data_IF_328117702308
#
_entry.id   IF_328117702308
#
_cell.length_a   1.000
_cell.length_b   1.000
_cell.length_c   1.000
_cell.angle_alpha   90.00
_cell.angle_beta   90.00
_cell.angle_gamma   90.00
#
_symmetry.space_group_name_H-M   'P 1'
#
loop_
_entity.id
_entity.type
_entity.pdbx_description
1 polymer ?
#
# COMPACT_ATOMS: atom_id res chain seq x y z
N UNK A 1 -2.39 -8.49 -90.43
CA UNK A 1 -3.03 -9.97 -90.92
C UNK A 1 -2.91 -10.74 -89.65
N UNK A 2 -3.89 -11.24 -88.96
CA UNK A 2 -4.57 -12.19 -89.11
C UNK A 2 -5.78 -12.84 -88.03
N UNK A 3 -6.96 -12.70 -88.36
CA UNK A 3 -8.18 -13.00 -87.87
C UNK A 3 -8.20 -14.16 -86.06
N UNK A 4 -8.89 -13.93 -85.39
CA UNK A 4 -9.50 -14.51 -84.54
C UNK A 4 -10.40 -15.64 -85.21
N UNK A 5 -10.89 -16.87 -84.00
CA UNK A 5 -11.59 -17.90 -83.69
C UNK A 5 -12.11 -18.08 -82.90
N UNK A 6 -13.41 -17.89 -83.07
CA UNK A 6 -14.93 -18.08 -81.60
C UNK A 6 -14.59 -19.83 -81.32
N UNK A 7 -14.89 -20.06 -79.90
CA UNK A 7 -15.44 -21.22 -79.39
C UNK A 7 -16.19 -21.34 -78.41
N UNK A 8 -17.83 -21.49 -78.14
CA UNK A 8 -18.29 -21.66 -76.83
C UNK A 8 -18.55 -22.93 -76.44
N UNK A 9 -18.13 -23.55 -75.51
CA UNK A 9 -19.10 -24.63 -75.05
C UNK A 9 -19.24 -24.06 -73.01
N UNK A 10 -20.70 -24.85 -72.70
CA UNK A 10 -21.23 -24.53 -72.06
C UNK A 10 -21.41 -25.58 -70.46
N UNK A 11 -21.27 -25.48 -69.26
CA UNK A 11 -21.56 -26.17 -68.34
C UNK A 11 -20.81 -27.54 -68.16
N UNK A 12 -21.15 -28.07 -67.16
CA UNK A 12 -21.66 -27.86 -65.42
C UNK A 12 -20.27 -27.94 -64.12
N UNK A 13 -20.77 -27.30 -63.31
CA UNK A 13 -21.47 -27.52 -62.01
C UNK A 13 -20.37 -28.31 -60.89
N UNK A 14 -20.32 -27.09 -59.94
CA UNK A 14 -20.17 -27.63 -58.34
C UNK A 14 -19.90 -26.86 -57.67
N UNK A 15 -20.13 -26.47 -56.84
CA UNK A 15 -20.52 -25.01 -55.86
C UNK A 15 -19.91 -25.87 -54.36
N UNK A 16 -18.38 -25.51 -54.48
CA UNK A 16 -18.15 -26.24 -53.22
C UNK A 16 -17.97 -25.49 -51.90
N UNK A 17 -18.67 -25.25 -51.39
CA UNK A 17 -18.58 -24.01 -50.13
C UNK A 17 -17.62 -23.97 -49.20
N UNK A 18 -16.39 -23.51 -48.95
CA UNK A 18 -15.03 -23.05 -48.77
C UNK A 18 -16.02 -22.93 -47.22
N UNK A 19 -15.97 -23.34 -46.41
CA UNK A 19 -16.24 -23.00 -44.94
C UNK A 19 -14.86 -21.92 -44.14
N UNK A 20 -14.76 -21.13 -44.64
CA UNK A 20 -13.87 -20.13 -43.96
C UNK A 20 -13.95 -19.99 -42.38
N UNK A 21 -13.15 -20.91 -41.79
CA UNK A 21 -13.37 -21.27 -40.39
C UNK A 21 -12.94 -19.66 -39.77
N UNK A 22 -13.29 -18.92 -38.72
CA UNK A 22 -12.53 -18.01 -38.69
C UNK A 22 -11.37 -18.43 -37.58
N UNK A 23 -10.10 -18.21 -37.71
CA UNK A 23 -9.16 -17.74 -37.07
C UNK A 23 -8.99 -17.41 -36.13
N UNK A 24 -9.90 -17.83 -35.06
CA UNK A 24 -9.96 -17.30 -33.08
C UNK A 24 -8.69 -17.20 -33.02
N UNK A 25 -7.49 -16.22 -33.49
CA UNK A 25 -6.60 -15.87 -32.67
C UNK A 25 -6.85 -15.75 -31.16
N UNK A 26 -6.85 -16.32 -30.34
CA UNK A 26 -6.95 -16.64 -28.84
C UNK A 26 -5.43 -15.68 -28.58
N UNK A 27 -5.79 -14.90 -27.95
CA UNK A 27 -4.57 -13.65 -27.74
C UNK A 27 -4.83 -14.69 -26.27
N UNK A 28 -3.48 -15.59 -26.10
CA UNK A 28 -3.54 -16.55 -24.60
C UNK A 28 -3.56 -14.96 -23.87
N UNK A 29 -4.32 -15.12 -22.73
CA UNK A 29 -4.10 -13.89 -21.46
C UNK A 29 -2.78 -14.53 -21.51
N UNK A 30 -1.59 -13.36 -21.02
CA UNK A 30 -0.47 -13.72 -20.50
C UNK A 30 -0.87 -14.25 -19.01
N UNK A 31 -0.83 -15.58 -18.65
CA UNK A 31 -1.25 -16.10 -17.36
C UNK A 31 -0.93 -14.71 -16.70
N UNK A 32 -1.97 -14.58 -15.62
CA UNK A 32 -1.44 -13.58 -14.79
C UNK A 32 -0.36 -14.65 -13.64
N UNK A 33 0.42 -13.55 -13.51
CA UNK A 33 1.80 -15.14 -12.62
C UNK A 33 1.14 -15.46 -11.43
N UNK A 34 1.02 -16.82 -11.73
CA UNK A 34 -0.11 -17.22 -10.63
C UNK A 34 0.98 -17.34 -9.07
N UNK A 35 1.92 -16.68 -8.81
CA UNK A 35 2.97 -16.87 -8.13
C UNK A 35 2.92 -14.88 -7.61
N UNK A 36 2.38 -14.34 -7.82
CA UNK A 36 2.70 -12.83 -6.98
C UNK A 36 1.39 -13.50 -6.01
N UNK A 37 1.69 -12.80 -5.05
CA UNK A 37 0.86 -12.53 -3.89
C UNK A 37 -0.61 -11.53 -3.95
N UNK A 38 -1.22 -11.73 -3.90
CA UNK A 38 -2.68 -11.36 -4.13
C UNK A 38 -2.72 -10.19 -3.31
N UNK A 39 -1.88 -10.29 -2.09
CA UNK A 39 -2.44 -9.25 -1.21
C UNK A 39 -0.79 -8.74 -0.65
N UNK A 40 -0.15 -7.42 0.12
CA UNK A 40 0.71 -7.21 0.33
C UNK A 40 0.49 -6.48 1.77
N UNK A 41 0.88 -6.78 2.84
CA UNK A 41 0.50 -5.80 4.39
C UNK A 41 2.07 -5.39 4.75
N UNK A 42 2.18 -3.93 5.09
CA UNK A 42 3.53 -3.55 5.75
C UNK A 42 2.15 -2.81 6.86
N UNK A 43 2.61 -3.00 7.99
CA UNK A 43 2.77 -2.61 9.74
C UNK A 43 3.98 -2.00 9.88
N UNK A 44 4.05 -0.57 9.93
CA UNK A 44 4.81 -0.05 10.30
C UNK A 44 4.42 0.70 11.51
N UNK A 45 5.21 -0.02 12.28
CA UNK A 45 5.39 0.27 13.91
C UNK A 45 7.00 0.92 13.82
N UNK A 46 6.77 2.12 15.41
CA UNK A 46 7.57 2.97 15.77
C UNK A 46 8.95 2.40 16.11
N UNK A 47 9.33 3.73 16.21
CA UNK A 47 11.28 4.01 16.82
C UNK A 47 11.32 3.01 18.31
N UNK A 48 11.50 1.43 18.23
CA UNK A 48 11.89 0.96 18.50
C UNK A 48 12.78 0.02 18.76
N UNK A 49 14.23 0.21 19.44
CA UNK A 49 15.28 -0.50 18.85
C UNK A 49 15.39 -1.81 19.17
N UNK A 50 16.39 -2.75 17.87
CA UNK A 50 16.36 -4.08 18.29
C UNK A 50 16.14 -5.02 19.04
N UNK A 51 16.93 -4.62 20.02
CA UNK A 51 17.67 -4.49 21.42
C UNK A 51 16.72 -4.76 22.52
N UNK A 52 15.62 -3.85 21.96
CA UNK A 52 14.52 -3.91 23.06
C UNK A 52 13.25 -5.10 22.54
N UNK A 53 13.59 -5.30 21.39
CA UNK A 53 12.31 -5.99 20.85
C UNK A 53 12.85 -7.92 20.54
N UNK A 54 13.56 -7.73 20.30
CA UNK A 54 14.16 -9.48 19.73
C UNK A 54 14.97 -9.55 21.33
N UNK A 55 14.22 -10.75 21.20
CA UNK A 55 14.38 -11.93 22.62
C UNK A 55 13.39 -11.45 23.72
N UNK A 56 12.64 -10.26 23.72
CA UNK A 56 11.78 -9.65 24.80
C UNK A 56 10.81 -10.24 24.61
N UNK A 57 10.22 -10.72 26.14
CA UNK A 57 8.98 -11.80 26.13
C UNK A 57 7.78 -10.91 25.92
N UNK A 58 7.79 -9.44 26.06
CA UNK A 58 6.14 -8.73 25.46
C UNK A 58 6.20 -8.61 24.30
N UNK A 59 7.31 -8.78 23.60
CA UNK A 59 6.58 -9.14 22.19
C UNK A 59 6.74 -10.33 21.33
N UNK A 60 6.17 -11.19 22.02
CA UNK A 60 5.91 -12.62 21.18
C UNK A 60 5.53 -12.90 20.33
N UNK A 61 4.45 -12.04 19.49
CA UNK A 61 4.15 -12.28 18.14
C UNK A 61 5.82 -12.03 17.27
N UNK A 62 6.37 -10.72 17.23
CA UNK A 62 7.43 -10.51 16.40
C UNK A 62 8.45 -11.02 16.78
N UNK A 63 8.79 -11.71 17.58
CA UNK A 63 9.67 -12.92 17.95
C UNK A 63 9.62 -14.42 17.28
N UNK A 64 8.28 -14.54 17.51
CA UNK A 64 8.09 -15.67 16.71
C UNK A 64 7.79 -15.74 14.60
N UNK A 65 7.45 -14.02 14.75
CA UNK A 65 7.70 -13.60 13.37
C UNK A 65 9.35 -13.75 12.68
N UNK A 66 10.30 -13.37 13.67
CA UNK A 66 11.43 -13.34 13.24
C UNK A 66 11.98 -14.45 13.05
N UNK A 67 12.29 -15.42 13.99
CA UNK A 67 12.55 -17.16 13.78
C UNK A 67 11.81 -17.90 13.04
N UNK A 68 10.99 -17.43 12.46
CA UNK A 68 9.42 -18.42 11.50
C UNK A 68 9.86 -18.13 10.25
N UNK A 69 9.76 -16.90 9.81
CA UNK A 69 10.15 -16.24 8.52
C UNK A 69 10.94 -15.33 8.08
N UNK A 70 11.65 -14.68 7.16
CA UNK A 70 12.28 -14.11 6.74
C UNK A 70 12.28 -12.17 7.95
N UNK A 71 13.50 -12.41 8.08
CA UNK A 71 14.24 -11.25 9.02
C UNK A 71 15.11 -10.80 8.40
N UNK A 72 15.23 -9.35 8.16
CA UNK A 72 16.83 -8.73 7.48
C UNK A 72 16.86 -8.02 8.71
N UNK A 73 18.27 -8.28 9.54
CA UNK A 73 18.75 -8.22 10.08
C UNK A 73 19.59 -6.84 10.11
N UNK A 74 20.36 -6.45 8.66
CA UNK A 74 20.55 -5.41 8.41
C UNK A 74 19.80 -4.53 7.50
N UNK A 75 18.40 -3.94 8.26
CA UNK A 75 17.31 -2.90 7.67
C UNK A 75 17.66 -1.56 8.80
N UNK A 76 17.87 -0.60 8.06
CA UNK A 76 18.18 0.62 8.71
C UNK A 76 17.22 1.57 8.55
N UNK A 77 17.01 2.70 9.16
CA UNK A 77 15.68 3.86 8.47
C UNK A 77 17.14 4.59 7.49
N UNK A 78 16.28 5.25 7.21
CA UNK A 78 16.93 6.26 5.64
C UNK A 78 17.33 7.36 6.35
N UNK A 79 16.70 8.26 7.50
CA UNK A 79 17.12 9.26 8.26
C UNK A 79 16.15 9.48 9.09
N UNK A 80 16.45 10.31 9.72
CA UNK A 80 16.48 10.86 11.52
C UNK A 80 15.32 12.33 11.09
N UNK A 81 14.47 12.46 11.67
CA UNK A 81 13.50 12.04 12.31
C UNK A 81 12.46 10.82 11.37
N UNK A 82 10.70 10.65 11.79
CA UNK A 82 10.45 9.57 11.77
C UNK A 82 9.46 9.50 10.46
N UNK A 83 8.74 11.23 9.92
CA UNK A 83 8.42 11.68 8.20
C UNK A 83 9.60 11.14 7.54
N UNK A 84 10.62 10.87 7.39
CA UNK A 84 11.20 11.13 6.15
C UNK A 84 11.39 9.64 6.11
N UNK A 85 10.85 8.71 6.80
CA UNK A 85 11.43 7.22 6.81
C UNK A 85 10.14 6.77 5.86
N UNK A 86 9.01 7.36 6.46
CA UNK A 86 7.42 6.86 6.00
C UNK A 86 7.27 7.38 3.81
N UNK A 87 7.93 8.73 4.40
CA UNK A 87 8.13 9.22 3.23
C UNK A 87 8.38 7.98 1.57
N UNK A 88 10.66 7.80 2.43
CA UNK A 88 11.06 6.85 1.78
C UNK A 88 10.71 5.64 1.25
N UNK A 89 9.98 5.03 2.32
CA UNK A 89 9.00 4.05 2.51
C UNK A 89 8.09 3.34 1.27
N UNK A 90 7.72 4.66 1.12
CA UNK A 90 5.92 4.92 0.08
C UNK A 90 6.18 5.65 -1.05
N UNK A 91 7.75 6.39 -1.68
CA UNK A 91 8.22 7.12 -2.31
C UNK A 91 9.41 6.67 -2.92
N UNK A 92 10.09 6.11 -2.13
CA UNK A 92 11.93 5.68 -2.78
C UNK A 92 12.98 6.10 -2.38
N UNK A 93 12.72 7.97 -1.59
CA UNK A 93 13.48 8.83 -1.28
C UNK A 93 12.82 9.43 -0.14
N UNK A 94 13.68 10.26 0.59
CA UNK A 94 13.12 11.88 1.13
C UNK A 94 12.76 12.73 0.83
N UNK A 95 12.95 12.67 -0.33
CA UNK A 95 12.47 13.98 -1.46
C UNK A 95 12.48 15.10 -0.85
N UNK A 96 14.02 15.14 -0.06
CA UNK A 96 14.17 16.62 0.25
C UNK A 96 13.59 16.96 2.18
N UNK A 97 12.06 16.28 2.61
CA UNK A 97 11.83 16.26 3.76
C UNK A 97 12.75 15.96 4.48
N UNK A 98 13.37 16.38 5.89
CA UNK A 98 14.43 16.59 6.45
C UNK A 98 13.86 16.45 8.37
N UNK A 99 12.44 16.44 8.48
CA UNK A 99 12.00 17.13 9.41
C UNK A 99 10.47 16.42 9.64
N UNK A 100 9.50 16.40 11.12
CA UNK A 100 8.15 15.58 10.71
C UNK A 100 7.75 17.36 11.11
N UNK A 101 7.80 18.11 10.57
CA UNK A 101 6.71 19.25 10.24
C UNK A 101 5.61 18.87 8.75
N UNK A 102 4.74 19.67 8.76
CA UNK A 102 3.40 19.61 7.93
C UNK A 102 4.28 20.21 6.36
N UNK A 103 3.96 19.12 5.65
CA UNK A 103 5.00 18.85 4.33
C UNK A 103 3.75 18.53 3.41
N UNK A 104 3.65 19.38 2.55
CA UNK A 104 2.65 18.47 0.91
C UNK A 104 3.53 18.60 -0.19
N UNK A 105 4.33 17.24 -0.63
CA UNK A 105 5.35 17.03 -1.51
C UNK A 105 4.87 16.70 -3.01
N UNK A 106 5.32 16.99 -4.21
CA UNK A 106 4.59 16.90 -5.31
C UNK A 106 5.65 15.40 -6.25
N UNK A 107 5.64 14.40 -5.98
CA UNK A 107 6.45 14.04 -6.16
C UNK A 107 5.61 11.94 -6.81
N UNK A 108 5.91 11.32 -7.17
CA UNK A 108 5.37 10.14 -7.56
C UNK A 108 5.55 9.25 -6.72
N UNK A 109 4.74 8.52 -5.49
CA UNK A 109 4.55 7.79 -4.99
C UNK A 109 4.27 6.03 -5.62
N UNK A 110 3.86 5.53 -4.43
CA UNK A 110 3.59 3.89 -4.83
C UNK A 110 2.14 4.20 -5.23
N UNK A 111 1.38 4.85 -4.77
CA UNK A 111 -0.01 4.68 -5.11
C UNK A 111 0.14 5.19 -6.86
N UNK A 112 0.60 5.71 -7.61
CA UNK A 112 0.80 5.70 -9.02
C UNK A 112 0.79 4.59 -9.52
N UNK A 113 1.54 3.82 -8.86
CA UNK A 113 2.12 2.60 -9.39
C UNK A 113 1.27 1.57 -9.00
N UNK A 114 0.78 1.51 -8.26
CA UNK A 114 -0.30 0.69 -7.97
C UNK A 114 -1.24 0.85 -8.94
N UNK A 115 -2.37 2.22 -9.07
CA UNK A 115 -3.27 2.57 -9.66
C UNK A 115 -2.84 2.22 -11.74
N UNK A 116 -1.66 2.63 -11.47
CA UNK A 116 -0.91 2.60 -13.23
C UNK A 116 -1.13 0.66 -13.40
N UNK A 117 -0.89 -0.18 -12.60
CA UNK A 117 -1.38 -1.53 -12.66
C UNK A 117 -2.75 -1.96 -12.44
N UNK A 118 -3.26 -1.20 -12.06
CA UNK A 118 -4.95 -1.97 -11.96
C UNK A 118 -4.69 -2.49 -9.94
N UNK A 119 -4.08 -2.31 -9.27
CA UNK A 119 -4.25 -2.60 -8.24
C UNK A 119 -4.63 -1.94 -6.99
N UNK A 120 -5.64 -2.27 -6.94
CA UNK A 120 -6.14 -1.83 -5.03
C UNK A 120 -5.41 -1.43 -4.02
N UNK A 121 -5.53 -0.48 -3.44
CA UNK A 121 -4.41 -0.24 -2.28
C UNK A 121 -5.41 0.97 -0.88
N UNK A 122 -5.15 0.53 0.25
CA UNK A 122 -5.86 1.13 1.17
C UNK A 122 -4.48 1.25 2.39
N UNK A 123 -4.91 2.54 3.14
CA UNK A 123 -3.37 2.77 4.30
C UNK A 123 -4.96 3.19 5.82
N UNK A 124 -5.18 2.20 6.64
CA UNK A 124 -5.41 2.00 8.07
C UNK A 124 -4.79 2.80 9.20
N UNK A 125 -5.10 4.07 9.01
CA UNK A 125 -4.40 4.96 10.48
C UNK A 125 -5.11 4.11 11.66
N UNK A 126 -4.78 4.20 12.88
CA UNK A 126 -5.20 3.67 14.02
C UNK A 126 -5.82 5.08 14.80
N UNK A 127 -6.94 4.97 15.04
CA UNK A 127 -7.47 6.52 15.99
C UNK A 127 -7.37 7.35 15.27
N UNK A 128 -7.45 7.17 13.37
CA UNK A 128 -7.67 8.63 12.57
C UNK A 128 -8.75 9.65 12.77
N UNK A 129 -7.85 10.82 12.81
CA UNK A 129 -8.03 12.47 13.51
C UNK A 129 -8.18 13.15 12.04
N UNK A 130 -8.81 13.72 11.88
CA UNK A 130 -8.43 14.47 10.62
C UNK A 130 -9.15 16.00 10.89
N UNK A 131 -8.24 17.04 11.78
CA UNK A 131 -8.60 18.19 12.45
C UNK A 131 -9.99 18.90 12.06
N UNK A 132 -11.26 18.94 12.13
CA UNK A 132 -12.28 19.34 11.13
C UNK A 132 -11.99 19.26 9.63
N UNK A 133 -11.08 18.40 9.20
CA UNK A 133 -11.15 17.98 7.88
C UNK A 133 -9.77 18.34 6.91
N UNK A 134 -8.93 19.18 7.94
CA UNK A 134 -6.96 18.97 8.01
C UNK A 134 -6.49 18.39 7.78
N UNK A 135 -6.25 17.63 6.37
CA UNK A 135 -5.12 16.42 6.47
C UNK A 135 -3.94 16.57 7.04
N UNK A 136 -3.23 17.68 7.07
CA UNK A 136 -1.82 17.77 7.68
C UNK A 136 -1.79 18.12 8.91
N UNK A 137 -3.18 18.27 9.55
CA UNK A 137 -3.01 19.00 10.98
C UNK A 137 -2.31 18.23 11.95
N UNK A 138 -1.34 18.27 12.59
CA UNK A 138 -0.44 16.90 13.48
C UNK A 138 -1.36 17.05 15.25
N UNK A 139 -2.64 17.62 15.23
CA UNK A 139 -2.93 17.87 16.75
C UNK A 139 -4.42 18.22 17.06
N UNK A 140 -5.12 16.91 17.08
CA UNK A 140 -6.65 16.95 17.83
C UNK A 140 -6.86 15.93 17.94
N UNK A 141 -8.51 16.11 18.58
CA UNK A 141 -8.97 15.04 19.28
C UNK A 141 -8.08 14.39 20.31
N UNK A 142 -7.83 13.31 20.91
CA UNK A 142 -6.99 12.29 21.52
C UNK A 142 -5.57 12.48 21.30
N UNK A 143 -4.87 13.14 20.26
CA UNK A 143 -3.84 13.04 20.27
C UNK A 143 -3.12 12.06 20.33
N UNK A 144 -4.03 10.27 19.52
CA UNK A 144 -3.33 9.36 19.36
C UNK A 144 -3.31 8.80 17.96
N UNK A 145 -3.71 9.61 16.54
CA UNK A 145 -3.17 9.86 15.53
C UNK A 145 -2.00 10.93 15.52
N UNK A 146 -0.73 9.85 15.18
CA UNK A 146 -0.27 10.77 15.02
C UNK A 146 0.18 11.41 12.98
N UNK A 147 -0.07 12.62 12.49
CA UNK A 147 -0.17 12.43 11.23
C UNK A 147 1.56 12.58 9.91
N UNK A 148 2.62 12.17 10.82
CA UNK A 148 4.02 12.35 10.35
C UNK A 148 4.28 10.39 10.16
N UNK A 149 2.84 9.97 10.89
CA UNK A 149 3.05 8.48 10.45
C UNK A 149 2.03 7.91 9.27
N UNK A 150 1.55 8.86 8.86
CA UNK A 150 0.70 8.83 7.54
C UNK A 150 1.18 9.31 6.20
N UNK A 151 1.96 8.77 5.74
CA UNK A 151 2.83 9.49 4.16
C UNK A 151 2.19 9.78 3.23
N UNK A 152 0.61 9.44 2.92
CA UNK A 152 -0.35 9.25 1.70
C UNK A 152 -0.71 11.12 1.90
N UNK A 153 -0.73 11.47 3.37
CA UNK A 153 -1.61 12.61 3.16
C UNK A 153 -0.36 14.00 3.15
N UNK A 154 0.92 13.30 2.94
CA UNK A 154 1.75 14.63 2.64
C UNK A 154 1.95 14.39 1.08
N UNK A 155 1.46 13.63 0.15
CA UNK A 155 1.60 13.42 -1.05
C UNK A 155 0.70 14.72 -1.83
N UNK A 156 0.75 15.39 -2.66
CA UNK A 156 -0.02 16.66 -3.41
C UNK A 156 -1.63 15.68 -4.29
N UNK A 157 -1.01 14.46 -5.04
CA UNK A 157 -1.76 14.04 -6.05
C UNK A 157 -2.71 13.23 -5.11
N UNK A 158 -2.68 12.36 -3.76
CA UNK A 158 -3.35 12.21 -2.51
C UNK A 158 -4.53 13.32 -2.25
N UNK A 159 -3.62 14.24 -1.62
CA UNK A 159 -4.83 15.29 -0.87
C UNK A 159 -5.51 15.71 -2.03
N UNK A 160 -5.58 16.38 -3.03
CA UNK A 160 -6.21 17.01 -4.05
C UNK A 160 -7.06 15.65 -4.91
N UNK A 161 -7.04 14.45 -4.57
CA UNK A 161 -8.34 13.33 -4.95
C UNK A 161 -8.53 12.99 -4.55
N UNK A 162 -9.94 12.86 -4.40
CA UNK A 162 -10.92 12.97 -3.35
C UNK A 162 -10.73 11.06 -3.04
N UNK A 163 -11.07 10.72 -4.27
CA UNK A 163 -11.12 9.08 -4.68
C UNK A 163 -9.55 8.32 -3.69
N UNK A 164 -8.59 9.20 -3.99
CA UNK A 164 -7.59 8.62 -3.48
C UNK A 164 -7.64 8.74 -1.43
N UNK A 165 -8.18 10.07 -0.91
CA UNK A 165 -8.07 10.25 0.25
C UNK A 165 -9.27 9.35 0.93
N UNK A 166 -10.27 8.72 0.32
CA UNK A 166 -11.10 7.72 0.45
C UNK A 166 -10.72 6.26 1.16
N UNK A 167 -9.35 6.18 0.39
CA UNK A 167 -8.66 4.89 0.72
C UNK A 167 -7.58 5.71 1.98
N UNK A 168 -7.62 6.29 2.66
CA UNK A 168 -6.95 6.73 4.05
C UNK A 168 -8.42 7.10 4.99
N UNK A 169 -8.33 5.78 5.83
CA UNK A 169 -8.67 5.34 7.29
C UNK A 169 -8.79 5.10 8.30
N UNK A 170 -9.65 5.21 9.13
CA UNK A 170 -9.69 4.42 10.01
C UNK A 170 -8.94 3.19 10.16
N UNK A 171 -8.10 2.29 11.28
CA UNK A 171 -8.29 1.10 11.30
C UNK A 171 -9.22 0.50 11.59
N UNK A 172 -10.55 0.55 12.37
CA UNK A 172 -11.38 0.04 12.69
C UNK A 172 -12.25 -1.02 11.13
N UNK A 173 -11.62 -0.04 10.32
CA UNK A 173 -12.49 -0.56 8.77
C UNK A 173 -11.85 -1.64 8.26
N UNK A 174 -10.34 -2.22 8.75
CA UNK A 174 -9.38 -3.17 8.61
C UNK A 174 -10.30 -4.53 8.10
N UNK A 175 -10.95 -5.28 9.38
CA UNK A 175 -11.88 -6.43 9.44
C UNK A 175 -12.31 -6.38 8.34
N UNK A 176 -13.51 -5.09 8.13
CA UNK A 176 -14.75 -5.03 7.09
C UNK A 176 -14.09 -5.14 5.85
N UNK A 177 -13.29 -4.63 5.47
CA UNK A 177 -12.70 -4.56 3.93
C UNK A 177 -12.14 -6.04 3.23
N UNK A 178 -11.36 -6.51 4.25
CA UNK A 178 -10.81 -8.02 4.36
C UNK A 178 -11.25 -9.44 4.24
N UNK A 179 -12.66 -9.15 4.82
CA UNK A 179 -13.49 -10.09 4.69
C UNK A 179 -14.79 -9.66 3.79
N UNK A 180 -14.51 -8.89 3.05
CA UNK A 180 -15.44 -8.65 2.03
C UNK A 180 -15.13 -8.81 0.93
N UNK A 181 -15.83 -8.51 -0.45
CA UNK A 181 -15.96 -9.49 -1.94
C UNK A 181 -14.84 -8.91 -2.69
N UNK A 182 -14.17 -7.75 -1.91
CA UNK A 182 -12.82 -6.85 -3.01
C UNK A 182 -11.80 -6.86 -1.93
N UNK A 183 -10.89 -7.38 -0.93
CA UNK A 183 -10.02 -6.71 -0.21
C UNK A 183 -8.98 -6.29 -0.96
N UNK A 184 -8.05 -4.97 -0.60
CA UNK A 184 -7.12 -3.98 -0.95
C UNK A 184 -6.13 -4.89 -1.22
N UNK A 185 -5.15 -4.63 -2.36
CA UNK A 185 -3.88 -5.59 -2.41
C UNK A 185 -3.03 -5.28 -1.93
N UNK A 186 -2.71 -3.60 -1.67
CA UNK A 186 -2.08 -2.69 -1.05
C UNK A 186 -2.57 -2.42 0.09
N UNK A 187 -1.97 -2.94 1.63
CA UNK A 187 -2.04 -2.38 2.77
C UNK A 187 -1.33 -2.17 3.71
N UNK A 188 -1.69 -0.78 4.17
CA UNK A 188 -0.63 -0.01 4.90
C UNK A 188 -1.63 0.24 6.18
N UNK A 189 -0.42 -0.35 7.03
CA UNK A 189 -1.25 0.30 8.57
C UNK A 189 0.16 0.76 9.48
N UNK A 190 -0.50 1.84 9.70
CA UNK A 190 0.15 2.68 11.26
C UNK A 190 -0.82 2.74 12.19
N UNK A 191 -0.22 1.79 13.49
CA UNK A 191 -0.89 1.96 14.78
C UNK A 191 -0.76 3.08 15.56
N UNK A 192 -1.60 3.62 16.36
CA UNK A 192 -1.65 4.92 16.39
C UNK A 192 -0.48 5.07 18.46
N UNK A 193 -0.54 6.15 18.90
CA UNK A 193 0.92 6.32 19.35
C UNK A 193 0.97 5.63 20.61
N UNK A 194 -0.46 4.63 21.12
CA UNK A 194 -0.41 3.56 22.18
C UNK A 194 -0.16 2.31 21.45
N UNK A 195 -0.22 1.62 20.37
CA UNK A 195 -0.03 0.47 19.87
C UNK A 195 1.27 0.32 18.95
N UNK A 196 1.96 1.95 18.77
CA UNK A 196 3.46 1.97 17.79
C UNK A 196 4.17 1.26 18.61
N UNK A 197 4.58 0.72 19.94
CA UNK A 197 5.25 0.74 20.54
C UNK A 197 6.31 1.70 20.95
N UNK A 198 6.52 3.29 20.90
CA UNK A 198 7.04 4.17 20.92
C UNK A 198 6.70 5.28 21.68
N UNK A 199 5.15 5.37 21.65
CA UNK A 199 4.28 6.37 22.45
C UNK A 199 4.64 7.60 22.27
N UNK A 200 3.68 8.58 23.03
CA UNK A 200 3.61 9.70 23.15
C UNK A 200 4.09 10.77 23.94
N UNK A 201 4.62 11.64 24.20
CA UNK A 201 4.79 12.59 25.22
C UNK A 201 3.68 13.25 26.40
N UNK A 202 4.07 12.25 27.14
CA UNK A 202 2.88 12.25 28.35
C UNK A 202 3.33 11.71 29.77
N UNK A 203 2.95 12.29 30.84
CA UNK A 203 3.48 11.91 31.87
C UNK A 203 3.46 10.14 32.19
N UNK A 204 3.82 9.59 32.66
CA UNK A 204 3.92 8.20 32.73
C UNK A 204 2.31 7.09 33.66
N UNK A 205 1.62 8.05 34.18
CA UNK A 205 0.48 7.22 34.24
C UNK A 205 -0.43 7.50 33.41
N UNK A 206 -0.23 8.11 31.88
CA UNK A 206 -0.71 7.60 30.63
C UNK A 206 0.09 6.45 30.22
N UNK A 207 -1.13 5.24 29.91
CA UNK A 207 -0.67 3.91 29.41
C UNK A 207 0.04 4.18 27.98
N UNK A 208 0.30 5.19 27.43
CA UNK A 208 0.90 5.28 25.93
C UNK A 208 2.07 6.54 25.94
N UNK A 209 2.08 6.98 27.72
CA UNK A 209 3.61 7.77 27.14
C UNK A 209 4.81 7.04 26.85
N UNK A 210 5.95 7.54 25.96
CA UNK A 210 6.99 6.86 25.75
C UNK A 210 8.22 6.56 27.00
N UNK A 211 7.83 6.54 28.03
CA UNK A 211 8.15 6.10 29.04
C UNK A 211 7.67 4.74 29.57
N UNK A 212 6.87 4.40 29.14
CA UNK A 212 6.16 3.25 29.61
C UNK A 212 6.76 1.90 28.35
N UNK A 213 7.52 2.06 28.33
CA UNK A 213 8.66 1.50 27.23
C UNK A 213 7.67 -0.26 26.83
N UNK A 214 8.15 -0.89 28.08
CA UNK A 214 7.61 -2.43 28.35
C UNK A 214 6.31 -2.63 28.12
N UNK A 215 5.18 -1.88 28.51
CA UNK A 215 4.08 -2.04 28.40
C UNK A 215 3.15 -1.42 26.60
N UNK A 216 4.11 -0.75 26.12
CA UNK A 216 3.95 0.12 24.89
C UNK A 216 4.47 -1.08 23.88
N UNK A 217 5.87 -1.78 24.06
CA UNK A 217 6.01 -3.08 23.42
C UNK A 217 4.65 -3.80 23.15
N UNK A 218 4.26 -4.13 24.60
CA UNK A 218 3.22 -5.40 25.01
C UNK A 218 1.92 -5.15 23.89
N UNK A 219 1.69 -3.89 23.90
CA UNK A 219 0.30 -3.49 23.49
C UNK A 219 0.60 -3.63 22.15
N UNK A 220 1.78 -3.43 21.07
CA UNK A 220 1.62 -3.45 19.62
C UNK A 220 1.88 -4.55 19.37
#
# INVERSE_FOLDING_TARGET
MTRGITGRVVRFGLVGALAISPLLTGVGSAGADQNQPAHFFIIMMENTSYSSLIGNPNAPWINKAASKYGFAKNYYGVSHPSQPNYIAATSGSTNGVTDDNDVTINVRNVVDQLEAHGKSWKAYMQSLSLCNGNKLAHACGNQLYERKHDPFVSYKDVQNNPARMANVVDFGQLTSDINGGAPPEYVWISPDQCHDMHGRAADATDPCAFANVQELIAAG
#
